data_IF_687352274523
#
_entry.id   IF_687352274523
#
_cell.length_a   1.000
_cell.length_b   1.000
_cell.length_c   1.000
_cell.angle_alpha   90.00
_cell.angle_beta   90.00
_cell.angle_gamma   90.00
#
_symmetry.space_group_name_H-M   'P 1'
#
loop_
_entity.id
_entity.type
_entity.pdbx_description
1 polymer ?
#
# COMPACT_ATOMS: atom_id res chain seq x y z
N UNK A 1 1.51 -9.15 -13.46
CA UNK A 1 2.39 -7.96 -12.69
C UNK A 1 1.53 -7.34 -11.84
N UNK A 2 2.41 -7.40 -10.85
CA UNK A 2 1.67 -6.85 -9.25
C UNK A 2 1.86 -5.41 -9.24
N UNK A 3 1.53 -4.17 -8.69
CA UNK A 3 1.87 -3.37 -8.46
C UNK A 3 1.17 -2.90 -6.83
N UNK A 4 1.95 -1.79 -6.46
CA UNK A 4 1.39 -1.34 -4.93
C UNK A 4 0.60 -0.20 -5.19
N UNK A 5 -0.46 0.23 -4.98
CA UNK A 5 -0.72 2.06 -4.94
C UNK A 5 -0.76 2.63 -3.33
N UNK A 6 0.84 3.20 -3.34
CA UNK A 6 0.74 3.61 -2.07
C UNK A 6 0.20 5.12 -1.90
N UNK A 7 -0.07 5.54 -0.88
CA UNK A 7 -1.37 6.37 -0.63
C UNK A 7 -0.30 7.29 0.78
N UNK A 8 0.28 8.68 0.17
CA UNK A 8 1.25 9.00 1.22
C UNK A 8 0.39 9.90 2.19
N UNK A 9 1.07 9.85 3.56
CA UNK A 9 0.32 10.64 4.62
C UNK A 9 0.50 12.29 4.75
N UNK A 10 -0.38 12.86 5.11
CA UNK A 10 -0.24 14.32 5.65
C UNK A 10 0.10 14.46 7.17
N UNK A 11 0.49 15.79 7.25
CA UNK A 11 1.08 15.88 8.64
C UNK A 11 -0.75 16.32 9.20
N UNK A 12 -1.80 16.18 8.48
CA UNK A 12 -3.33 16.39 8.93
C UNK A 12 -3.78 15.13 9.66
N UNK A 13 -3.33 13.90 8.54
CA UNK A 13 -3.67 12.40 9.29
C UNK A 13 -2.70 12.27 10.17
N UNK A 14 -1.45 12.44 10.03
CA UNK A 14 -0.74 11.94 11.65
C UNK A 14 -1.46 12.69 12.67
N UNK A 15 -1.39 13.94 12.81
CA UNK A 15 -2.27 14.37 13.83
C UNK A 15 -3.42 14.00 14.31
N UNK A 16 -4.76 13.54 13.38
CA UNK A 16 -5.73 13.25 13.96
C UNK A 16 -5.81 11.71 14.81
N UNK A 17 -6.85 12.30 15.58
CA UNK A 17 -7.32 11.60 16.87
C UNK A 17 -8.06 10.14 16.80
N UNK A 18 -9.02 10.44 15.79
CA UNK A 18 -9.79 9.61 15.68
C UNK A 18 -9.86 9.66 13.67
N UNK A 19 -9.72 8.63 12.75
CA UNK A 19 -10.57 8.80 11.64
C UNK A 19 -11.85 9.48 11.44
N UNK A 20 -11.81 10.70 10.65
CA UNK A 20 -13.18 11.20 10.10
C UNK A 20 -13.29 11.73 8.48
N UNK A 21 -13.59 10.64 7.92
CA UNK A 21 -13.44 10.47 6.46
C UNK A 21 -14.26 11.16 6.26
N UNK A 22 -14.54 11.64 5.09
CA UNK A 22 -15.46 12.69 4.55
C UNK A 22 -16.42 11.20 3.83
N UNK A 23 -17.59 11.21 4.23
CA UNK A 23 -18.46 10.34 3.21
C UNK A 23 -18.52 10.11 1.79
N UNK A 24 -18.42 11.34 1.66
CA UNK A 24 -17.91 11.11 -0.61
C UNK A 24 -16.72 11.05 -0.47
N UNK A 25 -15.60 10.75 0.23
CA UNK A 25 -14.02 10.31 -0.51
C UNK A 25 -14.43 8.54 0.09
N UNK A 26 -15.12 8.37 1.33
CA UNK A 26 -15.26 6.61 1.16
C UNK A 26 -15.99 6.42 0.35
N UNK A 27 -17.39 6.97 -0.41
CA UNK A 27 -18.12 6.39 -1.19
C UNK A 27 -17.37 6.45 -2.37
N UNK A 28 -16.43 7.47 -3.25
CA UNK A 28 -15.72 7.24 -4.19
C UNK A 28 -14.85 6.45 -3.79
N UNK A 29 -13.80 6.13 -2.71
CA UNK A 29 -12.49 4.88 -2.88
C UNK A 29 -13.71 3.66 -2.74
N UNK A 30 -14.96 3.31 -2.11
CA UNK A 30 -15.59 2.04 -2.06
C UNK A 30 -16.21 1.70 -3.78
N UNK A 31 -16.55 2.78 -4.80
CA UNK A 31 -16.52 2.48 -5.86
C UNK A 31 -15.61 2.21 -6.76
N UNK A 32 -14.20 2.78 -6.29
CA UNK A 32 -12.88 2.13 -7.39
C UNK A 32 -12.52 1.05 -6.95
N UNK A 33 -12.47 0.72 -5.71
CA UNK A 33 -12.69 -1.19 -5.60
C UNK A 33 -13.21 -1.91 -5.82
N UNK A 34 -14.62 -1.78 -5.66
CA UNK A 34 -15.45 -2.41 -6.14
C UNK A 34 -14.85 -2.57 -7.61
N UNK A 35 -14.66 -1.66 -8.33
CA UNK A 35 -14.41 -1.47 -9.82
C UNK A 35 -12.98 -2.66 -10.40
N UNK A 36 -12.10 -2.31 -9.23
CA UNK A 36 -10.52 -3.09 -9.19
C UNK A 36 -11.31 -4.75 -9.07
N UNK A 37 -12.51 -4.96 -7.97
CA UNK A 37 -12.67 -6.50 -7.88
C UNK A 37 -13.12 -6.97 -9.13
N UNK A 38 -14.40 -5.97 -9.58
CA UNK A 38 -15.13 -6.72 -10.57
C UNK A 38 -13.85 -7.21 -11.67
N UNK A 39 -12.96 -6.28 -11.92
CA UNK A 39 -11.85 -6.27 -13.14
C UNK A 39 -11.09 -7.66 -13.01
N UNK A 40 -11.53 -8.11 -11.37
CA UNK A 40 -10.29 -9.48 -11.36
C UNK A 40 -8.92 -8.78 -10.82
N UNK A 41 -8.72 -7.66 -10.67
CA UNK A 41 -7.55 -7.02 -10.39
C UNK A 41 -7.15 -6.15 -8.74
N UNK A 42 -8.45 -6.66 -7.96
CA UNK A 42 -7.63 -5.72 -6.49
C UNK A 42 -7.58 -7.57 -6.06
N UNK A 43 -6.06 -6.91 -4.93
CA UNK A 43 -5.50 -8.51 -4.54
C UNK A 43 -5.65 -7.69 -3.10
N UNK A 44 -5.77 -6.69 -2.65
CA UNK A 44 -5.75 -6.68 -1.35
C UNK A 44 -5.60 -4.85 -1.36
N UNK A 45 -6.00 -4.37 0.23
CA UNK A 45 -6.54 -3.12 0.03
C UNK A 45 -6.65 -2.49 2.00
N UNK A 46 -5.70 -1.85 2.43
CA UNK A 46 -6.10 -1.09 3.69
C UNK A 46 -5.85 -0.12 4.15
N UNK A 47 -5.99 0.64 4.76
CA UNK A 47 -5.57 1.86 5.21
C UNK A 47 -4.47 1.23 6.54
N UNK A 48 -3.67 2.46 6.61
CA UNK A 48 -2.85 2.18 7.66
C UNK A 48 -3.31 3.80 9.21
N UNK A 49 -2.87 3.36 10.35
CA UNK A 49 -2.93 3.76 11.53
C UNK A 49 -1.89 5.04 11.52
N UNK A 50 -2.02 6.25 12.01
CA UNK A 50 -1.15 6.94 12.17
C UNK A 50 0.18 6.14 12.77
N UNK A 51 1.70 7.12 12.75
CA UNK A 51 2.75 6.35 12.99
C UNK A 51 2.69 6.07 14.65
N UNK A 52 1.69 7.06 15.13
CA UNK A 52 2.20 7.36 16.33
C UNK A 52 1.48 5.75 17.30
N UNK A 53 1.19 4.81 16.62
CA UNK A 53 0.42 3.64 16.82
C UNK A 53 1.36 2.20 16.21
N UNK A 54 3.01 3.24 15.89
CA UNK A 54 3.63 2.14 15.37
C UNK A 54 4.96 2.18 15.99
N UNK A 55 5.95 1.14 15.22
CA UNK A 55 7.42 1.44 16.21
C UNK A 55 8.42 1.21 14.87
N UNK A 56 9.28 1.35 14.85
CA UNK A 56 10.44 0.92 13.85
C UNK A 56 11.86 0.49 14.87
N UNK A 57 12.25 -0.62 14.51
CA UNK A 57 12.94 -1.31 14.37
C UNK A 57 14.59 -1.34 13.94
N UNK A 58 15.33 -0.65 14.42
CA UNK A 58 16.69 -0.39 13.89
C UNK A 58 17.95 -1.22 14.46
N UNK A 59 18.33 -1.29 13.14
CA UNK A 59 19.77 -2.52 13.20
C UNK A 59 21.09 -1.97 13.06
N UNK A 60 22.07 -2.26 13.87
CA UNK A 60 23.40 -1.40 13.60
C UNK A 60 24.47 -2.57 14.61
N UNK A 61 25.60 -2.13 14.57
CA UNK A 61 27.19 -2.53 15.30
C UNK A 61 26.14 -3.09 16.57
N UNK A 62 26.01 -2.28 17.39
CA UNK A 62 25.39 -2.82 18.84
C UNK A 62 23.95 -3.39 19.13
N UNK A 63 23.34 -4.09 17.98
CA UNK A 63 22.36 -4.56 18.33
C UNK A 63 20.93 -3.92 17.49
N UNK A 64 20.17 -4.56 17.95
CA UNK A 64 18.37 -3.64 17.49
C UNK A 64 18.18 -2.92 18.34
N UNK A 65 17.47 -1.69 17.95
CA UNK A 65 16.97 -0.96 18.73
C UNK A 65 15.75 -0.62 18.35
N UNK A 66 14.24 -0.55 19.65
CA UNK A 66 13.26 0.08 18.88
C UNK A 66 12.55 1.50 18.85
N UNK A 67 12.04 1.98 18.16
CA UNK A 67 11.80 3.41 18.61
C UNK A 67 10.25 3.76 17.86
N UNK A 68 9.82 3.62 19.14
CA UNK A 68 8.24 4.21 19.18
C UNK A 68 7.90 5.46 18.45
N UNK A 69 6.59 5.69 17.82
CA UNK A 69 6.21 6.48 16.59
C UNK A 69 5.76 7.50 17.90
N UNK A 70 5.56 9.04 17.64
CA UNK A 70 5.05 9.30 15.71
C UNK A 70 6.72 9.58 15.21
N UNK A 71 6.75 9.83 14.20
CA UNK A 71 7.60 10.15 13.31
C UNK A 71 7.46 11.17 12.68
N UNK A 72 8.44 11.92 12.41
CA UNK A 72 8.04 13.56 11.97
C UNK A 72 7.87 13.52 10.60
N UNK A 73 8.66 12.70 9.80
CA UNK A 73 8.53 13.31 8.42
C UNK A 73 7.26 12.36 7.67
N UNK A 74 6.09 13.35 8.06
CA UNK A 74 4.58 12.73 7.04
C UNK A 74 4.56 12.79 5.96
N UNK A 75 5.62 13.51 4.87
CA UNK A 75 5.74 13.11 3.48
C UNK A 75 6.39 11.41 3.35
N UNK A 76 7.16 11.17 3.60
CA UNK A 76 7.68 9.57 3.91
C UNK A 76 6.54 8.83 4.04
N UNK A 77 6.12 9.27 5.28
CA UNK A 77 4.60 8.10 5.57
C UNK A 77 3.74 7.61 4.97
N UNK A 78 3.28 6.08 5.12
CA UNK A 78 2.58 6.27 4.10
C UNK A 78 0.88 5.79 4.83
N UNK A 79 0.12 6.33 4.55
CA UNK A 79 -1.01 6.07 5.32
C UNK A 79 -2.04 4.44 4.56
N UNK A 80 -1.75 4.20 3.57
CA UNK A 80 -2.36 2.82 3.17
C UNK A 80 -1.52 2.25 1.64
N UNK A 81 -2.70 1.75 1.79
CA UNK A 81 -2.44 0.68 0.18
C UNK A 81 -3.14 0.13 -0.87
N UNK A 82 -3.18 -0.03 -1.65
CA UNK A 82 -4.05 -1.01 -2.06
C UNK A 82 -3.28 -1.57 -3.58
N UNK A 83 -2.88 -3.19 -3.25
CA UNK A 83 -2.54 -4.01 -4.20
C UNK A 83 -3.00 -4.72 -5.43
N UNK A 84 -2.96 -4.50 -7.01
CA UNK A 84 -3.16 -4.87 -7.91
C UNK A 84 -2.45 -5.83 -8.51
N UNK A 85 -3.71 -6.81 -9.00
CA UNK A 85 -2.86 -7.69 -10.27
C UNK A 85 -3.54 -6.98 -11.49
N UNK A 86 -2.35 -6.97 -13.01
CA UNK A 86 -2.73 -6.41 -14.30
C UNK A 86 -1.57 -7.40 -14.92
N UNK A 87 -1.93 -7.20 -16.53
CA UNK A 87 -1.49 -7.88 -17.20
C UNK A 87 -0.06 -6.72 -17.88
N UNK A 88 -0.42 -5.51 -17.87
CA UNK A 88 0.86 -4.56 -18.04
C UNK A 88 0.79 -3.45 -17.47
N UNK A 89 2.33 -2.78 -17.07
CA UNK A 89 2.54 -1.33 -17.04
C UNK A 89 1.24 -0.23 -17.21
N UNK A 90 0.91 -0.19 -18.43
CA UNK A 90 0.01 0.33 -19.06
C UNK A 90 -0.95 0.73 -18.81
N UNK A 91 -1.79 -0.82 -18.19
CA UNK A 91 -3.06 -1.40 -17.43
C UNK A 91 -3.10 -0.38 -16.19
N UNK A 92 -1.65 -0.70 -15.63
CA UNK A 92 -1.42 -0.23 -13.74
C UNK A 92 -1.47 1.27 -13.98
N UNK A 93 -0.92 1.66 -15.02
CA UNK A 93 -1.05 3.39 -15.50
C UNK A 93 -2.81 4.16 -15.21
N UNK A 94 -3.48 2.86 -16.30
CA UNK A 94 -4.54 3.98 -16.37
C UNK A 94 -5.33 3.85 -15.09
N UNK A 95 -5.50 2.33 -14.41
CA UNK A 95 -5.98 2.35 -12.87
C UNK A 95 -5.50 3.15 -11.98
N UNK A 96 -4.34 3.44 -12.13
CA UNK A 96 -3.60 4.96 -10.99
C UNK A 96 -4.26 6.03 -11.35
N UNK A 97 -4.22 6.01 -12.83
CA UNK A 97 -4.80 7.65 -13.12
C UNK A 97 -6.45 8.30 -12.49
N UNK A 98 -7.18 6.91 -12.50
CA UNK A 98 -8.65 7.29 -12.03
C UNK A 98 -8.77 6.84 -10.48
N UNK A 99 -7.42 6.85 -9.54
CA UNK A 99 -7.23 6.43 -8.47
C UNK A 99 -8.00 8.15 -7.69
N UNK A 100 -9.05 7.50 -6.71
CA UNK A 100 -9.43 8.96 -6.31
C UNK A 100 -8.60 9.97 -5.23
N UNK A 101 -8.78 11.02 -5.66
CA UNK A 101 -7.43 11.70 -4.74
C UNK A 101 -7.79 11.36 -3.00
N UNK A 102 -6.96 11.07 -2.12
CA UNK A 102 -6.97 10.14 -1.04
C UNK A 102 -7.13 11.45 0.00
N UNK A 103 -7.40 12.18 -0.35
CA UNK A 103 -7.00 13.46 1.03
C UNK A 103 -8.46 14.42 0.66
N UNK A 104 -9.77 14.37 -0.80
CA UNK A 104 -10.33 15.02 -1.10
C UNK A 104 -10.45 15.51 -2.51
N UNK A 105 -11.19 15.93 -2.98
CA UNK A 105 -11.42 16.27 -4.70
C UNK A 105 -10.99 18.11 -4.21
N UNK A 106 -9.93 18.40 -4.98
CA UNK A 106 -9.37 19.89 -4.92
C UNK A 106 -8.28 20.02 -3.84
N UNK A 107 -7.58 18.57 -3.05
CA UNK A 107 -6.86 19.07 -2.03
C UNK A 107 -5.34 18.56 -2.91
N UNK A 108 -4.61 18.98 -2.28
CA UNK A 108 -3.35 18.24 -2.49
C UNK A 108 -2.86 17.36 -2.08
N UNK A 109 -2.57 15.91 -2.99
CA UNK A 109 -1.88 14.75 -2.31
C UNK A 109 -1.18 14.22 -3.39
N UNK A 110 -0.79 12.96 -2.88
CA UNK A 110 -0.01 12.35 -3.84
C UNK A 110 -0.22 10.73 -3.70
N UNK A 111 -0.09 10.06 -4.66
CA UNK A 111 0.01 8.20 -4.45
C UNK A 111 1.46 7.99 -4.95
N UNK A 112 2.00 7.04 -4.44
CA UNK A 112 3.11 6.71 -5.12
C UNK A 112 3.09 5.05 -5.82
N UNK A 113 3.36 4.75 -7.20
CA UNK A 113 3.06 3.43 -7.34
C UNK A 113 4.07 2.52 -7.92
N UNK A 114 4.72 1.38 -6.95
CA UNK A 114 5.89 0.65 -7.22
C UNK A 114 5.81 -0.96 -7.71
N UNK A 115 6.30 -1.37 -8.46
CA UNK A 115 6.05 -2.53 -8.73
C UNK A 115 5.97 -3.64 -7.72
N UNK A 116 5.65 -4.60 -7.76
CA UNK A 116 5.91 -5.76 -6.99
C UNK A 116 6.89 -6.98 -7.48
N UNK A 117 8.48 -7.04 -7.01
CA UNK A 117 9.16 -8.49 -7.22
C UNK A 117 7.93 -9.85 -7.39
N UNK A 118 8.43 -10.49 -8.70
CA UNK A 118 7.92 -11.91 -8.70
C UNK A 118 8.99 -12.88 -8.17
N UNK A 119 8.51 -13.92 -7.83
CA UNK A 119 9.91 -14.89 -7.45
C UNK A 119 10.42 -15.23 -8.96
N UNK A 120 9.90 -15.18 -9.89
CA UNK A 120 11.08 -15.30 -11.21
C UNK A 120 12.04 -13.98 -11.63
N UNK A 121 11.68 -13.24 -10.93
CA UNK A 121 12.63 -12.30 -11.24
C UNK A 121 13.99 -12.30 -9.93
N UNK A 122 14.11 -13.13 -9.51
CA UNK A 122 15.00 -13.62 -8.83
C UNK A 122 15.84 -14.99 -9.40
N UNK A 123 17.47 -15.13 -9.12
CA UNK A 123 17.79 -16.79 -9.60
C UNK A 123 17.33 -17.59 -9.17
N UNK A 124 17.36 -18.59 -9.46
CA UNK A 124 17.09 -19.93 -8.89
C UNK A 124 17.82 -20.55 -7.79
N UNK A 125 17.17 -20.62 -7.23
CA UNK A 125 17.61 -20.82 -5.48
C UNK A 125 16.99 -22.24 -4.53
N UNK A 126 17.46 -22.73 -3.86
CA UNK A 126 16.55 -23.18 -2.76
C UNK A 126 15.68 -22.53 -1.95
N UNK A 127 16.47 -21.21 -1.74
CA UNK A 127 15.14 -20.42 -1.00
C UNK A 127 14.43 -19.71 -1.55
N UNK A 128 14.50 -19.68 -3.06
CA UNK A 128 13.27 -19.10 -3.64
C UNK A 128 11.99 -20.05 -3.74
N UNK A 129 12.72 -21.48 -4.15
CA UNK A 129 11.69 -22.58 -3.92
C UNK A 129 10.95 -22.54 -2.36
N UNK A 130 11.60 -22.47 -1.36
CA UNK A 130 10.83 -22.16 -0.19
C UNK A 130 9.50 -21.42 -0.63
N UNK A 131 10.04 -19.72 -0.77
CA UNK A 131 9.18 -19.51 -1.01
C UNK A 131 8.13 -19.41 -1.57
N UNK A 132 8.07 -20.05 -2.84
CA UNK A 132 7.17 -21.09 -3.70
C UNK A 132 6.00 -21.67 -3.34
N UNK A 133 6.80 -22.21 -2.44
CA UNK A 133 5.97 -23.25 -1.61
C UNK A 133 4.65 -22.66 -0.64
N UNK A 134 5.41 -21.26 -0.07
CA UNK A 134 4.49 -20.83 0.96
C UNK A 134 3.34 -20.42 0.16
N UNK A 135 3.73 -19.73 -1.16
CA UNK A 135 2.39 -18.73 -1.90
C UNK A 135 1.29 -20.04 -1.95
N UNK A 136 1.93 -21.03 -2.70
CA UNK A 136 0.89 -22.61 -3.04
C UNK A 136 -0.54 -22.54 -2.50
N UNK A 137 -0.24 -22.93 -0.82
CA UNK A 137 -1.62 -22.60 -0.57
C UNK A 137 -2.41 -21.94 -0.14
N UNK A 138 -1.74 -20.84 -0.48
CA UNK A 138 -2.85 -19.22 -0.78
C UNK A 138 -3.43 -19.20 -1.93
N UNK A 139 -3.28 -19.71 -3.26
CA UNK A 139 -3.31 -20.14 -4.61
C UNK A 139 -4.84 -20.87 -4.40
N UNK A 140 -5.06 -22.41 -3.73
CA UNK A 140 -5.55 -23.32 -3.12
C UNK A 140 -7.21 -22.78 -2.40
N UNK A 141 -6.78 -21.80 -1.33
CA UNK A 141 -8.03 -20.74 -0.91
C UNK A 141 -8.84 -19.99 -1.26
#
# INVERSE_FOLDING_TARGET
MRFMIIVKSTPEFEAATQPAPDEALLAAMAAYHEELARAGALLDASGLQPSRKGWRVRYGAGGRRVIDGPFTEAKELIAGYTLIQVRSREEAMEWTRRFPNPVGEGCEAEIEVRQLYELDDFAPSPSIERFREMEQPQRQA
#
